data_IF_003223258275
#
_entry.id   IF_003223258275
#
_cell.length_a   1.000
_cell.length_b   1.000
_cell.length_c   1.000
_cell.angle_alpha   90.00
_cell.angle_beta   90.00
_cell.angle_gamma   90.00
#
_symmetry.space_group_name_H-M   'P 1'
#
loop_
_entity.id
_entity.type
_entity.pdbx_description
1 polymer ?
#
# COMPACT_ATOMS: atom_id res chain seq x y z
N UNK A 1 2.38 -2.72 1.92
CA UNK A 1 1.58 -2.66 3.13
C UNK A 1 -0.07 -2.33 2.90
N UNK A 2 -0.87 -2.91 3.89
CA UNK A 2 -2.41 -2.48 3.76
C UNK A 2 -3.01 -1.35 4.64
N UNK A 3 -4.24 -0.19 4.11
CA UNK A 3 -4.42 0.65 4.26
C UNK A 3 -6.04 0.97 4.59
N UNK A 4 -6.84 1.37 5.10
CA UNK A 4 -8.35 1.54 4.95
C UNK A 4 -8.67 2.63 4.10
N UNK A 5 -9.54 2.90 3.49
CA UNK A 5 -9.92 3.87 2.20
C UNK A 5 -11.33 3.89 2.68
N UNK A 6 -11.52 4.84 2.81
CA UNK A 6 -12.99 5.80 3.17
C UNK A 6 -13.90 6.32 2.20
N UNK A 7 -14.73 5.65 1.67
CA UNK A 7 -15.78 7.02 0.88
C UNK A 7 -16.85 7.17 1.94
N UNK A 8 -17.62 8.58 1.38
CA UNK A 8 -18.60 9.21 2.19
C UNK A 8 -19.39 9.37 1.22
N UNK A 9 -21.19 8.47 1.12
CA UNK A 9 -22.02 8.80 0.33
C UNK A 9 -23.09 9.56 0.69
N UNK A 10 -23.23 10.91 -0.02
CA UNK A 10 -24.46 11.75 0.38
C UNK A 10 -25.35 12.21 -0.91
N UNK A 11 -26.67 12.62 -0.26
CA UNK A 11 -27.62 13.36 -1.48
C UNK A 11 -26.98 14.47 -1.33
N UNK A 12 -27.91 15.29 -2.48
CA UNK A 12 -27.75 16.88 -2.35
C UNK A 12 -28.23 17.76 -1.09
N UNK A 13 -28.72 17.17 -0.50
CA UNK A 13 -28.83 17.52 0.88
C UNK A 13 -28.21 17.45 2.26
N UNK A 14 -27.22 16.71 2.10
CA UNK A 14 -26.01 16.70 2.86
C UNK A 14 -26.65 15.38 3.38
N UNK A 15 -27.59 14.93 3.48
CA UNK A 15 -28.00 13.65 4.37
C UNK A 15 -26.63 12.31 3.88
N UNK A 16 -26.59 11.33 4.70
CA UNK A 16 -25.77 10.20 4.58
C UNK A 16 -26.51 9.19 3.59
N UNK A 17 -26.22 8.17 2.70
CA UNK A 17 -27.03 7.59 1.91
C UNK A 17 -26.37 6.02 2.41
N UNK A 18 -27.23 5.29 3.77
CA UNK A 18 -26.89 4.18 4.14
C UNK A 18 -27.51 2.75 3.06
N UNK A 19 -26.52 1.73 3.07
CA UNK A 19 -27.06 0.48 2.46
C UNK A 19 -26.90 0.57 1.10
N UNK A 20 -26.04 1.20 0.58
CA UNK A 20 -25.67 1.60 -0.92
C UNK A 20 -25.01 0.96 -0.95
N UNK A 21 -24.49 -0.45 -2.42
CA UNK A 21 -23.58 -0.76 -3.01
C UNK A 21 -22.23 0.30 -3.55
N UNK A 22 -21.08 -0.01 -2.86
CA UNK A 22 -19.96 0.93 -3.56
C UNK A 22 -18.89 0.07 -3.97
N UNK A 23 -18.39 0.06 -5.65
CA UNK A 23 -18.00 -0.69 -6.17
C UNK A 23 -16.32 0.36 -6.40
N UNK A 24 -15.42 -0.39 -6.30
CA UNK A 24 -14.11 -0.17 -5.80
C UNK A 24 -13.06 -0.47 -7.15
N UNK A 25 -11.99 0.86 -7.41
CA UNK A 25 -10.88 -0.52 -8.26
C UNK A 25 -9.69 0.29 -8.05
N UNK A 26 -8.36 -0.33 -8.48
CA UNK A 26 -7.45 0.53 -8.32
C UNK A 26 -6.51 -0.12 -9.58
N UNK A 27 -5.61 1.02 -10.15
CA UNK A 27 -4.80 1.07 -11.27
C UNK A 27 -3.61 -0.06 -10.98
N UNK A 28 -2.83 0.01 -9.25
CA UNK A 28 -2.07 -0.89 -9.16
C UNK A 28 -2.26 -1.51 -7.47
N UNK A 29 -1.71 -2.84 -7.36
CA UNK A 29 -2.08 -3.53 -6.04
C UNK A 29 -3.15 -3.94 -5.86
N UNK A 30 -4.17 -4.00 -4.88
CA UNK A 30 -4.92 -4.84 -4.45
C UNK A 30 -6.27 -4.13 -3.39
N UNK A 31 -7.60 -4.33 -3.68
CA UNK A 31 -8.43 -3.71 -3.15
C UNK A 31 -9.90 -4.42 -3.03
N UNK A 32 -10.47 -4.09 -2.00
CA UNK A 32 -11.98 -4.71 -1.50
C UNK A 32 -12.98 -4.30 -2.61
N UNK A 33 -13.57 -5.15 -3.29
CA UNK A 33 -14.17 -4.96 -4.70
C UNK A 33 -15.38 -4.60 -4.23
N UNK A 34 -15.98 -4.61 -3.52
CA UNK A 34 -17.40 -4.28 -2.60
C UNK A 34 -17.55 -4.14 -1.70
N UNK A 35 -18.42 -2.95 -1.09
CA UNK A 35 -18.54 -2.63 0.46
C UNK A 35 -19.96 -1.63 0.60
N UNK A 36 -20.74 -1.99 1.47
CA UNK A 36 -21.99 -1.13 1.42
C UNK A 36 -21.76 -0.33 2.65
N UNK A 37 -22.47 0.81 2.22
CA UNK A 37 -22.49 2.44 3.03
C UNK A 37 -23.33 1.99 4.64
N UNK A 38 -22.96 2.32 5.80
CA UNK A 38 -22.89 2.37 6.66
C UNK A 38 -24.25 3.61 7.20
N UNK A 39 -24.69 3.49 8.07
CA UNK A 39 -25.71 4.65 8.73
C UNK A 39 -25.12 6.43 8.86
N UNK A 40 -23.85 6.44 8.76
CA UNK A 40 -23.31 7.64 8.26
C UNK A 40 -22.58 7.88 6.90
N UNK A 41 -23.18 6.89 5.86
CA UNK A 41 -23.14 7.04 4.22
C UNK A 41 -21.28 6.42 4.06
N UNK A 42 -21.07 5.67 5.35
CA UNK A 42 -19.30 5.87 4.94
C UNK A 42 -19.39 3.93 4.43
N UNK A 43 -18.22 3.88 3.60
CA UNK A 43 -18.17 2.50 3.02
C UNK A 43 -16.71 2.06 3.32
N UNK A 44 -16.20 1.06 3.81
CA UNK A 44 -14.70 1.14 3.91
C UNK A 44 -14.17 -0.15 3.33
N UNK A 45 -13.23 0.05 2.40
CA UNK A 45 -12.30 -0.98 1.68
C UNK A 45 -11.27 -0.78 2.21
N UNK A 46 -10.30 -2.17 2.33
CA UNK A 46 -9.14 -2.23 2.38
C UNK A 46 -8.16 -2.41 0.79
N UNK A 47 -7.21 -1.52 1.10
CA UNK A 47 -6.48 -1.43 -0.31
C UNK A 47 -4.91 -2.23 0.50
N UNK A 48 -4.18 -2.84 -0.77
CA UNK A 48 -2.70 -2.98 -0.08
C UNK A 48 -1.91 -3.12 -1.11
N UNK A 49 -1.05 -1.75 -1.31
CA UNK A 49 -0.47 -1.71 -2.13
C UNK A 49 0.73 -2.77 -3.04
N UNK A 50 0.84 -2.42 -4.51
CA UNK A 50 2.01 -3.74 -4.65
C UNK A 50 3.11 -3.20 -4.26
N UNK A 51 4.14 -4.44 -4.51
CA UNK A 51 5.67 -4.04 -4.50
C UNK A 51 6.04 -3.65 -5.89
N UNK A 52 6.88 -2.25 -5.67
CA UNK A 52 7.42 -1.65 -6.70
C UNK A 52 8.99 -0.92 -6.26
N UNK A 53 10.13 -1.05 -7.36
CA UNK A 53 11.11 -0.90 -7.28
C UNK A 53 11.20 0.43 -7.32
N UNK A 54 10.65 1.46 -7.96
CA UNK A 54 10.34 3.11 -7.93
C UNK A 54 9.13 3.71 -7.36
N UNK A 55 9.36 5.05 -7.15
CA UNK A 55 7.84 5.58 -6.83
C UNK A 55 6.79 5.60 -7.72
N UNK A 56 5.31 4.82 -7.20
CA UNK A 56 4.37 4.99 -7.97
C UNK A 56 3.43 5.38 -7.59
N UNK A 57 2.51 5.84 -8.95
CA UNK A 57 1.24 6.58 -8.12
C UNK A 57 0.22 6.03 -8.53
N UNK A 58 -0.73 5.36 -7.55
CA UNK A 58 -2.06 4.87 -7.99
C UNK A 58 -2.99 5.35 -7.32
N UNK A 59 -4.50 5.35 -7.94
CA UNK A 59 -5.40 5.64 -8.46
C UNK A 59 -6.28 4.50 -7.87
N UNK A 60 -7.67 5.25 -6.90
CA UNK A 60 -8.05 4.23 -5.99
C UNK A 60 -9.61 4.66 -6.82
N UNK A 61 -10.48 4.20 -7.40
CA UNK A 61 -11.80 4.47 -7.60
C UNK A 61 -13.36 4.19 -6.65
N UNK A 62 -14.01 4.70 -6.12
CA UNK A 62 -14.91 3.90 -5.38
C UNK A 62 -16.61 4.57 -6.23
N UNK A 63 -17.14 3.86 -6.83
CA UNK A 63 -18.28 3.99 -8.00
C UNK A 63 -19.04 3.74 -7.47
N UNK A 64 -20.27 4.45 -7.03
CA UNK A 64 -21.87 4.15 -6.92
C UNK A 64 -22.60 4.47 -8.11
N UNK A 65 -23.23 3.00 -8.67
CA UNK A 65 -23.63 3.02 -10.24
C UNK A 65 -24.89 3.55 -10.39
N UNK A 66 -25.29 4.31 -8.77
CA UNK A 66 -26.91 4.54 -8.85
C UNK A 66 -28.03 3.59 -8.67
N UNK A 67 -28.98 3.75 -7.87
CA UNK A 67 -30.23 2.98 -8.03
C UNK A 67 -31.62 3.78 -8.52
N UNK A 68 -33.00 3.45 -7.91
CA UNK A 68 -34.33 3.88 -8.71
C UNK A 68 -34.29 5.37 -7.47
N UNK A 69 -34.04 5.64 -6.72
CA UNK A 69 -33.66 6.80 -6.40
C UNK A 69 -32.61 8.45 -6.95
N UNK A 70 -31.54 7.43 -6.77
CA UNK A 70 -30.14 8.55 -6.92
C UNK A 70 -29.33 8.24 -8.28
N UNK A 71 -29.14 8.67 -8.19
CA UNK A 71 -28.74 9.20 -9.88
C UNK A 71 -26.44 8.46 -9.43
N UNK A 72 -26.04 7.76 -10.77
CA UNK A 72 -24.58 7.08 -9.80
C UNK A 72 -23.69 8.18 -10.24
N UNK A 73 -22.85 7.85 -9.17
CA UNK A 73 -21.57 8.97 -8.72
C UNK A 73 -20.39 8.12 -8.18
N UNK A 74 -18.80 8.77 -8.68
CA UNK A 74 -17.80 8.20 -8.78
C UNK A 74 -16.74 9.24 -7.85
N UNK A 75 -16.00 8.83 -6.80
CA UNK A 75 -14.86 9.57 -6.42
C UNK A 75 -13.69 8.99 -6.62
N UNK A 76 -12.40 9.50 -6.69
CA UNK A 76 -10.97 9.37 -6.91
C UNK A 76 -10.17 9.58 -6.34
N UNK A 77 -9.17 8.88 -5.40
CA UNK A 77 -8.27 8.82 -4.56
C UNK A 77 -6.88 8.77 -4.99
N UNK A 78 -5.79 9.36 -4.93
CA UNK A 78 -4.70 9.51 -5.46
C UNK A 78 -3.44 8.88 -4.22
N UNK A 79 -2.86 8.28 -4.36
CA UNK A 79 -1.72 7.66 -3.50
C UNK A 79 -0.20 7.22 -4.14
N UNK A 80 0.44 7.48 -3.37
CA UNK A 80 1.64 7.21 -3.57
C UNK A 80 2.76 6.23 -3.10
N UNK A 81 2.96 4.85 -4.08
CA UNK A 81 3.59 3.97 -3.37
C UNK A 81 4.76 3.91 -3.79
N UNK A 82 6.11 3.94 -2.22
CA UNK A 82 7.26 4.36 -2.48
C UNK A 82 7.91 2.70 -2.38
N UNK A 83 8.61 2.31 -2.88
CA UNK A 83 9.68 0.87 -2.56
C UNK A 83 9.95 0.66 -1.37
N UNK A 84 10.07 -0.46 -0.88
CA UNK A 84 10.44 -0.56 0.32
C UNK A 84 12.07 -0.22 0.45
N UNK A 85 12.86 0.56 1.13
CA UNK A 85 14.31 0.65 0.93
C UNK A 85 14.84 -0.89 1.05
N UNK A 86 15.74 -1.04 0.24
CA UNK A 86 16.66 -2.44 0.12
C UNK A 86 17.84 -2.10 0.95
N UNK A 87 17.90 -2.01 2.41
CA UNK A 87 19.30 -2.20 2.65
C UNK A 87 20.34 -2.85 2.01
N UNK A 88 21.26 -2.48 1.30
CA UNK A 88 21.81 -3.22 -0.03
C UNK A 88 22.78 -4.35 1.45
N UNK A 89 22.17 -5.43 0.26
CA UNK A 89 22.37 -6.83 1.26
C UNK A 89 23.77 -7.31 0.44
N UNK A 90 24.31 -6.64 -0.56
CA UNK A 90 25.98 -6.16 -1.01
C UNK A 90 26.78 -5.52 0.20
N UNK A 91 26.43 -4.66 0.60
CA UNK A 91 26.79 -3.56 1.43
C UNK A 91 27.20 -4.51 3.35
N UNK A 92 26.13 -5.23 3.86
CA UNK A 92 25.95 -5.85 4.43
C UNK A 92 27.11 -7.01 4.44
N UNK A 93 26.71 -7.74 3.02
CA UNK A 93 27.95 -9.06 2.63
C UNK A 93 29.38 -8.84 2.19
N UNK A 94 29.68 -7.59 1.88
CA UNK A 94 30.97 -6.84 1.82
C UNK A 94 31.90 -6.42 3.37
N UNK A 95 30.91 -5.91 3.86
CA UNK A 95 31.58 -5.82 5.46
C UNK A 95 31.59 -6.73 6.09
N UNK A 96 30.65 -7.92 5.85
CA UNK A 96 31.13 -9.38 6.71
C UNK A 96 31.93 -10.22 6.46
N UNK A 97 32.50 -9.96 4.82
CA UNK A 97 33.73 -10.63 4.42
C UNK A 97 35.18 -10.52 4.61
N UNK A 98 35.08 -8.57 4.38
CA UNK A 98 36.18 -7.96 4.56
C UNK A 98 36.99 -7.99 6.16
N UNK A 99 35.63 -8.33 7.26
CA UNK A 99 35.76 -8.47 8.42
C UNK A 99 36.55 -9.69 8.91
N UNK A 100 35.70 -10.78 7.64
CA UNK A 100 36.28 -12.11 8.17
C UNK A 100 37.63 -12.32 7.78
N UNK A 101 38.18 -11.54 6.32
CA UNK A 101 39.70 -11.63 5.98
C UNK A 101 40.52 -11.05 6.79
N UNK A 102 40.36 -10.06 7.69
CA UNK A 102 41.09 -9.10 8.58
C UNK A 102 40.97 -10.13 9.86
N UNK A 103 40.22 -10.92 10.16
CA UNK A 103 39.91 -12.10 11.51
C UNK A 103 41.14 -13.05 11.03
N UNK A 104 40.86 -13.75 9.69
CA UNK A 104 41.27 -14.54 9.93
C UNK A 104 43.00 -14.38 9.44
N UNK A 105 43.56 -13.48 8.54
CA UNK A 105 44.59 -12.60 8.78
C UNK A 105 45.41 -12.59 9.81
N UNK A 106 44.61 -11.87 10.94
CA UNK A 106 45.41 -11.82 12.59
C UNK A 106 45.42 -13.42 13.21
N UNK A 107 44.88 -13.83 13.13
CA UNK A 107 44.42 -15.05 13.76
C UNK A 107 46.15 -15.92 13.16
N UNK A 108 46.64 -15.53 11.65
CA UNK A 108 47.30 -16.10 10.96
C UNK A 108 48.55 -16.12 11.64
N UNK A 109 48.60 -14.25 11.52
CA UNK A 109 49.86 -13.36 11.64
C UNK A 109 50.19 -14.48 13.05
N UNK A 110 49.43 -14.05 14.31
CA UNK A 110 49.38 -15.11 15.36
C UNK A 110 50.17 -16.27 15.35
N UNK A 111 49.81 -17.38 14.60
CA UNK A 111 50.16 -18.46 14.15
C UNK A 111 51.43 -18.62 13.74
N UNK A 112 51.99 -17.35 12.98
CA UNK A 112 53.53 -17.57 12.36
C UNK A 112 54.68 -17.10 13.44
N UNK A 113 55.16 -18.36 13.59
CA UNK A 113 56.66 -18.43 14.34
C UNK A 113 57.62 -17.88 13.87
N UNK A 114 58.19 -17.39 14.55
CA UNK A 114 59.34 -16.78 14.48
C UNK A 114 60.01 -18.11 14.00
#
# INVERSE_FOLDING_TARGET
GSREITAILRDNGGNPLSGKTISWSTTAGTITQTTVTDNLGRAIATFTAPVVTQVENVTITATFAGDASYLGSQANALCTVSPTPLIPTTLIAVIVVIILIILISLILLKYRKS
#
